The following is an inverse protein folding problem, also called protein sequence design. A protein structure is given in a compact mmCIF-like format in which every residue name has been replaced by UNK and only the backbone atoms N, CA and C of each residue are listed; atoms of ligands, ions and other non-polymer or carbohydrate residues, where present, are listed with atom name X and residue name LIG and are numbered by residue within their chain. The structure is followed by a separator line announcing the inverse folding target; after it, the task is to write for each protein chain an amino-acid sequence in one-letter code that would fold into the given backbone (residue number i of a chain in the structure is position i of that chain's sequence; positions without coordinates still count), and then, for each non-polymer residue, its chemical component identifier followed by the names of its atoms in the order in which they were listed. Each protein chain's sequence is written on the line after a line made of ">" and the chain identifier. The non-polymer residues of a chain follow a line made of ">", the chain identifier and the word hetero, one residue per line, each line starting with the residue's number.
data_IF_251988459104
#
_entry.id   IF_251988459104
#
_cell.length_a   1.000
_cell.length_b   1.000
_cell.length_c   1.000
_cell.angle_alpha   90.00
_cell.angle_beta   90.00
_cell.angle_gamma   90.00
#
_symmetry.space_group_name_H-M   'P 1'
#
loop_
_entity.id
_entity.type
_entity.pdbx_description
1 polymer ?
#
# COMPACT_ATOMS: atom_id res chain seq x y z
N UNK A 1 -12.90 -17.19 -10.35
CA UNK A 1 -11.44 -17.59 -11.16
C UNK A 1 -11.28 -16.17 -11.94
N UNK A 2 -10.73 -15.14 -12.20
CA UNK A 2 -10.60 -14.27 -12.82
C UNK A 2 -8.72 -14.02 -13.15
N UNK A 3 -8.55 -14.72 -13.95
CA UNK A 3 -6.90 -14.94 -14.38
C UNK A 3 -6.67 -13.30 -14.97
N UNK A 4 -5.83 -12.56 -14.45
CA UNK A 4 -5.62 -11.50 -15.11
C UNK A 4 -4.13 -11.65 -15.67
N UNK A 5 -4.55 -11.88 -16.88
CA UNK A 5 -3.40 -11.67 -17.86
C UNK A 5 -2.70 -10.28 -18.10
N UNK A 6 -1.41 -9.90 -17.35
CA UNK A 6 -0.71 -8.76 -18.02
C UNK A 6 -0.10 -8.66 -19.50
N UNK A 7 -0.69 -7.90 -20.18
CA UNK A 7 0.32 -7.58 -21.65
C UNK A 7 1.30 -6.67 -21.36
N UNK A 8 2.64 -7.03 -22.63
CA UNK A 8 3.49 -6.74 -22.21
C UNK A 8 4.23 -5.18 -22.59
N UNK A 9 4.66 -4.79 -21.35
CA UNK A 9 5.56 -3.57 -21.76
C UNK A 9 4.85 -2.18 -22.38
N UNK A 10 4.57 -1.34 -21.19
CA UNK A 10 4.54 0.29 -22.13
C UNK A 10 3.62 1.24 -21.43
N UNK A 11 2.75 0.59 -20.30
CA UNK A 11 1.29 1.36 -19.62
C UNK A 11 1.77 1.65 -18.55
N UNK A 12 1.52 3.07 -17.88
CA UNK A 12 1.65 3.63 -16.72
C UNK A 12 1.13 2.34 -15.56
N UNK A 13 1.86 1.68 -14.45
CA UNK A 13 1.41 0.56 -13.54
C UNK A 13 0.41 1.01 -12.24
N UNK A 14 0.30 2.47 -12.39
CA UNK A 14 -0.80 3.19 -11.69
C UNK A 14 -1.65 2.15 -10.82
N UNK A 15 -2.39 1.72 -12.33
CA UNK A 15 -3.72 1.09 -12.04
C UNK A 15 -4.48 0.13 -10.92
N UNK A 16 -3.28 -0.64 -10.23
CA UNK A 16 -3.97 -1.90 -10.00
C UNK A 16 -4.43 -1.36 -8.04
N UNK A 17 -4.29 0.01 -7.64
CA UNK A 17 -4.43 -0.06 -6.03
C UNK A 17 -5.49 0.05 -5.38
N UNK A 18 -6.97 0.50 -5.97
CA UNK A 18 -8.02 0.75 -5.31
C UNK A 18 -8.78 -0.68 -4.90
N UNK A 19 -8.53 -1.41 -5.31
CA UNK A 19 -8.94 -2.87 -4.94
C UNK A 19 -9.10 -3.49 -4.43
N UNK A 20 -7.39 -3.74 -3.62
CA UNK A 20 -7.30 -4.86 -2.44
C UNK A 20 -7.52 -4.68 -1.29
N UNK A 21 -8.15 -2.93 -0.64
CA UNK A 21 -8.08 -2.87 0.69
C UNK A 21 -9.33 -3.10 1.05
N UNK A 22 -10.83 -3.17 0.21
CA UNK A 22 -12.01 -3.37 0.24
C UNK A 22 -12.69 -4.30 1.31
N UNK A 23 -11.98 -5.38 0.89
CA UNK A 23 -12.78 -6.67 1.77
C UNK A 23 -12.68 -6.71 3.30
N UNK A 24 -11.06 -6.36 3.81
CA UNK A 24 -11.08 -6.34 5.26
C UNK A 24 -12.07 -5.59 5.94
N UNK A 25 -13.26 -4.54 5.38
CA UNK A 25 -13.99 -4.09 5.51
C UNK A 25 -15.27 -4.61 5.86
N UNK A 26 -15.37 -6.10 5.61
CA UNK A 26 -17.06 -6.75 5.74
C UNK A 26 -16.98 -7.64 6.66
N UNK A 27 -15.97 -7.55 8.15
CA UNK A 27 -16.71 -7.23 9.22
C UNK A 27 -16.85 -6.40 10.44
N UNK A 28 -16.57 -5.17 10.35
CA UNK A 28 -16.92 -3.83 11.22
C UNK A 28 -18.28 -3.03 10.71
N UNK A 29 -19.80 -3.15 10.91
CA UNK A 29 -20.68 -2.71 10.80
C UNK A 29 -21.20 -2.48 11.88
N UNK A 30 -20.96 -1.30 12.86
CA UNK A 30 -21.48 -0.83 14.10
C UNK A 30 -20.63 0.90 13.88
N UNK A 31 -22.34 1.93 13.62
CA UNK A 31 -21.56 3.22 13.80
C UNK A 31 -21.37 4.15 14.66
N UNK A 32 -20.48 4.57 14.41
CA UNK A 32 -19.85 5.54 15.88
C UNK A 32 -19.95 7.35 15.07
N UNK A 33 -20.32 7.82 16.35
CA UNK A 33 -20.50 9.53 16.11
C UNK A 33 -19.11 10.45 15.28
N UNK A 34 -20.02 11.36 15.22
CA UNK A 34 -19.09 12.02 13.78
C UNK A 34 -18.01 13.05 14.40
N UNK A 35 -16.56 13.14 13.82
CA UNK A 35 -15.79 13.82 14.31
C UNK A 35 -15.72 15.21 13.18
N UNK A 36 -15.13 16.12 13.34
CA UNK A 36 -14.98 17.70 13.12
C UNK A 36 -14.68 17.83 11.76
N UNK A 37 -15.17 19.00 11.23
CA UNK A 37 -14.78 19.82 9.40
C UNK A 37 -13.48 19.34 9.41
N UNK A 38 -13.03 18.92 8.59
CA UNK A 38 -11.72 19.14 7.44
C UNK A 38 -12.25 20.27 6.31
N UNK A 39 -11.13 20.81 6.07
CA UNK A 39 -11.27 22.07 5.33
C UNK A 39 -11.65 22.32 4.00
N UNK A 40 -12.17 22.94 3.29
CA UNK A 40 -12.74 23.05 1.83
C UNK A 40 -11.19 22.89 1.09
N UNK A 41 -11.64 22.66 -0.34
CA UNK A 41 -10.56 22.59 -1.26
C UNK A 41 -10.69 24.11 -1.32
N UNK A 42 -9.05 24.38 -1.71
CA UNK A 42 -8.96 25.57 -2.27
C UNK A 42 -8.66 25.57 -4.11
N UNK A 43 -9.37 26.79 -4.11
CA UNK A 43 -9.28 26.75 -5.57
C UNK A 43 -8.61 27.06 -6.30
N UNK A 44 -7.42 26.61 -6.75
CA UNK A 44 -6.44 27.25 -7.11
C UNK A 44 -6.07 27.59 -9.25
N UNK A 45 -6.17 28.48 -9.08
CA UNK A 45 -6.57 29.30 -10.60
C UNK A 45 -4.88 28.66 -11.50
N UNK A 46 -5.33 28.04 -12.59
CA UNK A 46 -4.81 27.07 -13.86
C UNK A 46 -4.05 27.50 -14.56
N UNK A 47 -2.52 27.85 -14.59
CA UNK A 47 -2.20 27.68 -15.86
C UNK A 47 -1.87 26.63 -16.61
N UNK A 48 -2.50 26.47 -17.90
CA UNK A 48 -2.07 25.22 -18.81
C UNK A 48 -0.99 25.48 -19.66
N UNK A 49 0.07 24.41 -19.26
CA UNK A 49 1.67 24.35 -19.78
C UNK A 49 1.54 23.74 -21.09
N UNK A 50 1.36 23.73 -22.26
CA UNK A 50 1.63 22.69 -23.35
C UNK A 50 3.16 22.28 -24.12
N UNK A 51 3.75 22.54 -23.29
CA UNK A 51 5.23 22.32 -23.75
C UNK A 51 5.46 20.45 -23.15
N UNK A 52 5.34 19.85 -24.10
CA UNK A 52 5.85 18.09 -23.38
C UNK A 52 7.27 18.01 -22.90
N UNK A 53 8.02 18.91 -23.17
CA UNK A 53 9.45 18.70 -22.82
C UNK A 53 9.78 19.52 -21.71
N UNK A 54 9.16 20.41 -21.49
CA UNK A 54 9.13 20.93 -19.87
C UNK A 54 8.67 20.47 -18.94
N UNK A 55 7.37 19.81 -19.49
CA UNK A 55 6.86 18.78 -18.79
C UNK A 55 7.69 17.40 -17.74
N UNK A 56 8.20 16.54 -19.45
CA UNK A 56 9.48 15.53 -18.82
C UNK A 56 10.34 15.90 -17.95
N UNK A 57 11.18 16.92 -18.26
CA UNK A 57 12.14 17.64 -17.75
C UNK A 57 11.43 17.91 -15.60
N UNK A 58 10.12 18.23 -15.86
CA UNK A 58 9.65 18.35 -14.71
C UNK A 58 9.88 16.97 -13.95
N UNK A 59 9.02 16.05 -14.45
CA UNK A 59 9.07 14.57 -14.14
C UNK A 59 10.29 13.24 -13.87
N UNK A 60 11.04 13.83 -14.78
CA UNK A 60 12.78 13.59 -14.63
C UNK A 60 12.78 14.16 -12.99
N UNK A 61 13.13 15.16 -12.90
CA UNK A 61 13.79 15.51 -11.57
C UNK A 61 12.67 15.06 -10.42
N UNK A 62 11.55 15.36 -10.54
CA UNK A 62 10.38 14.52 -9.44
C UNK A 62 11.49 12.63 -9.46
N UNK A 63 11.09 12.64 -10.71
CA UNK A 63 11.30 10.91 -10.37
C UNK A 63 12.51 10.70 -9.82
N UNK A 64 13.94 11.73 -9.96
CA UNK A 64 15.41 11.69 -9.41
C UNK A 64 15.37 11.85 -7.77
N UNK A 65 14.44 12.58 -6.97
CA UNK A 65 14.31 12.54 -5.68
C UNK A 65 14.21 11.29 -4.89
N UNK A 66 13.56 10.16 -5.54
CA UNK A 66 13.19 9.12 -4.87
C UNK A 66 13.83 7.89 -4.86
N UNK A 67 14.10 7.24 -3.99
CA UNK A 67 14.67 6.11 -3.95
C UNK A 67 14.53 4.88 -5.11
N UNK A 68 14.97 4.28 -5.84
CA UNK A 68 14.62 3.16 -6.51
C UNK A 68 15.68 1.56 -6.51
N UNK A 69 14.76 1.07 -6.50
CA UNK A 69 15.12 -0.40 -6.32
C UNK A 69 15.45 -0.80 -7.76
N UNK A 70 15.23 -0.13 -8.92
CA UNK A 70 15.88 -0.60 -10.21
C UNK A 70 17.09 0.06 -10.44
N UNK A 71 17.28 0.88 -9.44
CA UNK A 71 19.01 1.56 -9.34
C UNK A 71 20.00 0.94 -8.69
N UNK A 72 19.21 0.36 -7.40
CA UNK A 72 19.81 -0.97 -6.38
C UNK A 72 19.84 -2.30 -6.98
N UNK A 73 19.51 -2.31 -8.04
CA UNK A 73 19.81 -3.75 -8.99
C UNK A 73 18.78 -4.44 -8.49
N UNK A 74 17.51 -4.14 -7.32
CA UNK A 74 17.16 -4.95 -6.57
C UNK A 74 15.63 -6.32 -7.62
N UNK A 75 15.26 -6.90 -7.35
CA UNK A 75 14.38 -7.60 -8.55
C UNK A 75 13.29 -8.18 -7.35
N UNK A 76 13.62 -8.49 -6.34
CA UNK A 76 12.35 -8.40 -4.95
C UNK A 76 13.22 -9.11 -4.11
N UNK A 77 12.40 -9.99 -2.96
CA UNK A 77 12.99 -10.47 -1.53
C UNK A 77 11.77 -11.12 -0.77
N UNK A 78 12.88 -12.01 -0.57
CA UNK A 78 12.03 -13.18 0.60
C UNK A 78 11.89 -12.88 1.68
N UNK A 79 10.73 -12.91 2.56
CA UNK A 79 11.04 -12.55 4.06
C UNK A 79 10.08 -13.61 4.52
N UNK A 80 10.52 -13.58 6.70
CA UNK A 80 9.48 -14.09 6.76
C UNK A 80 8.83 -13.15 7.75
N UNK A 81 7.41 -13.19 7.92
CA UNK A 81 6.49 -12.46 8.73
C UNK A 81 5.58 -13.13 9.74
N UNK A 82 5.89 -12.20 10.88
CA UNK A 82 5.02 -12.29 12.08
C UNK A 82 4.01 -11.48 12.38
N UNK A 83 2.53 -11.32 12.13
CA UNK A 83 1.47 -11.15 12.57
C UNK A 83 1.36 -10.78 13.93
N UNK A 84 0.87 -9.45 14.38
CA UNK A 84 0.36 -9.90 15.85
C UNK A 84 -0.97 -10.28 15.82
N UNK A 85 -1.04 -11.26 15.84
CA UNK A 85 -2.31 -11.98 16.18
C UNK A 85 -3.39 -11.32 17.42
N UNK A 86 -2.69 -11.19 18.25
CA UNK A 86 -3.78 -10.33 19.18
C UNK A 86 -4.34 -9.08 18.74
N UNK A 87 -3.21 -8.11 18.49
CA UNK A 87 -3.77 -7.04 17.77
C UNK A 87 -4.94 -7.69 16.48
N UNK A 88 -4.52 -8.41 15.57
CA UNK A 88 -5.45 -8.75 14.71
C UNK A 88 -6.92 -9.22 15.13
N UNK A 89 -7.15 -9.98 16.36
CA UNK A 89 -8.31 -10.26 16.70
C UNK A 89 -8.96 -9.09 17.77
N UNK A 90 -8.35 -8.22 17.96
CA UNK A 90 -8.38 -6.98 18.80
C UNK A 90 -9.32 -6.10 17.71
N UNK A 91 -8.62 -6.15 16.57
CA UNK A 91 -9.29 -5.27 15.31
C UNK A 91 -10.50 -5.88 14.57
N UNK A 92 -10.67 -7.09 15.03
CA UNK A 92 -11.51 -8.15 14.32
C UNK A 92 -12.90 -8.00 15.11
N UNK A 93 -12.89 -8.28 16.23
CA UNK A 93 -14.16 -8.16 17.31
C UNK A 93 -14.44 -7.03 18.19
N UNK A 94 -13.61 -6.33 18.30
CA UNK A 94 -13.64 -4.95 18.87
C UNK A 94 -13.98 -5.48 20.63
N UNK A 95 -13.26 -7.00 21.19
CA UNK A 95 -13.57 -7.37 22.39
C UNK A 95 -12.04 -7.60 23.13
N UNK A 96 -11.73 -7.97 23.74
CA UNK A 96 -11.11 -7.82 25.24
C UNK A 96 -10.11 -8.84 23.80
N UNK A 97 -8.42 -8.49 24.53
CA UNK A 97 -7.77 -9.43 24.06
C UNK A 97 -7.08 -10.58 24.49
N UNK A 98 -7.18 -11.48 23.13
CA UNK A 98 -6.43 -12.66 23.96
C UNK A 98 -5.56 -12.90 24.48
N UNK A 99 -5.45 -13.79 25.45
CA UNK A 99 -4.32 -14.24 25.85
C UNK A 99 -3.47 -15.36 24.99
N UNK A 100 -1.79 -14.90 25.47
CA UNK A 100 -0.76 -15.04 24.70
C UNK A 100 -1.28 -16.92 24.63
N UNK A 101 -1.57 -17.93 25.53
CA UNK A 101 -1.91 -19.00 25.71
C UNK A 101 -3.07 -19.48 25.23
N UNK A 102 -4.01 -18.42 24.84
CA UNK A 102 -5.21 -18.87 23.74
C UNK A 102 -4.92 -19.96 23.23
N UNK A 103 -5.88 -21.36 22.73
CA UNK A 103 -5.67 -21.99 22.03
C UNK A 103 -5.52 -21.69 20.08
N UNK A 104 -5.99 -20.52 20.05
CA UNK A 104 -6.11 -20.02 18.73
C UNK A 104 -5.11 -19.10 18.26
N UNK A 105 -4.37 -17.94 19.15
CA UNK A 105 -3.13 -17.20 19.56
C UNK A 105 -1.89 -18.64 19.18
N UNK A 106 -1.85 -19.91 19.85
CA UNK A 106 -0.95 -20.27 19.74
C UNK A 106 -0.69 -21.35 18.52
N UNK A 107 -2.28 -21.37 17.66
CA UNK A 107 -2.48 -22.23 16.39
C UNK A 107 -1.43 -21.22 15.24
N UNK A 108 -2.14 -20.19 15.70
CA UNK A 108 -1.68 -18.72 14.60
C UNK A 108 -0.10 -18.43 14.94
N UNK A 109 0.67 -18.67 16.06
CA UNK A 109 1.70 -18.34 16.19
C UNK A 109 2.95 -19.21 15.50
N UNK A 110 2.19 -20.59 15.40
CA UNK A 110 2.63 -22.10 14.95
C UNK A 110 2.63 -21.96 13.09
N UNK A 111 1.59 -21.00 12.47
CA UNK A 111 1.97 -21.25 10.82
C UNK A 111 3.40 -20.21 10.64
N UNK A 112 4.01 -20.94 10.02
CA UNK A 112 4.90 -20.19 9.21
C UNK A 112 4.44 -19.58 7.92
N UNK A 113 5.04 -18.35 7.50
CA UNK A 113 4.71 -17.43 6.94
C UNK A 113 5.61 -16.90 6.22
N UNK A 114 5.93 -17.08 4.82
CA UNK A 114 6.89 -16.43 3.62
C UNK A 114 6.31 -15.56 2.69
N UNK A 115 6.55 -14.52 2.65
CA UNK A 115 6.57 -12.99 2.02
C UNK A 115 7.52 -13.12 0.59
N UNK A 116 6.76 -13.29 -0.32
CA UNK A 116 7.67 -13.63 -1.58
C UNK A 116 7.22 -11.97 -2.48
N UNK A 117 8.03 -11.16 -2.47
CA UNK A 117 7.97 -10.17 -2.69
C UNK A 117 8.68 -9.65 -4.25
N UNK A 118 8.05 -9.28 -5.19
CA UNK A 118 8.87 -9.01 -6.66
C UNK A 118 8.25 -7.48 -7.04
N UNK A 119 9.77 -6.82 -7.64
CA UNK A 119 9.40 -5.83 -7.91
C UNK A 119 8.54 -5.19 -9.30
N UNK A 120 8.89 -6.48 -9.92
CA UNK A 120 7.87 -6.84 -11.21
C UNK A 120 6.89 -7.78 -11.20
N UNK A 121 5.88 -8.15 -11.32
CA UNK A 121 5.10 -9.41 -11.02
C UNK A 121 4.22 -9.62 -9.91
N UNK A 122 4.17 -8.93 -9.04
CA UNK A 122 3.48 -8.82 -7.95
C UNK A 122 4.09 -9.34 -7.07
N UNK A 123 3.51 -10.00 -5.56
CA UNK A 123 4.14 -10.88 -4.58
C UNK A 123 2.85 -11.58 -3.82
N UNK A 124 2.86 -12.76 -3.22
CA UNK A 124 2.51 -13.83 -2.84
C UNK A 124 3.17 -14.10 -1.30
N UNK A 125 2.16 -14.84 -1.00
CA UNK A 125 2.56 -15.72 0.80
C UNK A 125 2.23 -16.93 0.39
N UNK A 126 3.21 -17.78 0.82
CA UNK A 126 3.55 -18.95 1.24
C UNK A 126 3.09 -19.37 2.76
N UNK A 127 2.08 -20.09 3.19
CA UNK A 127 1.34 -20.26 4.19
C UNK A 127 1.75 -21.65 4.72
N UNK A 128 2.40 -21.98 5.81
CA UNK A 128 2.64 -23.13 6.02
C UNK A 128 2.28 -23.43 7.12
N UNK A 129 1.53 -24.25 7.18
CA UNK A 129 0.97 -24.84 9.17
C UNK A 129 1.81 -25.86 9.08
N UNK A 130 1.67 -26.27 10.35
CA UNK A 130 2.66 -27.16 10.96
C UNK A 130 2.29 -28.13 10.28
N UNK A 131 3.31 -29.30 9.74
CA UNK A 131 3.19 -30.59 8.80
C UNK A 131 2.50 -31.68 9.72
N UNK A 132 3.00 -31.74 11.30
CA UNK A 132 2.69 -32.70 11.86
C UNK A 132 1.75 -32.18 13.31
N UNK A 133 0.29 -31.48 13.11
CA UNK A 133 -0.18 -31.36 14.54
C UNK A 133 -0.09 -32.05 15.11
N UNK A 134 0.05 -32.21 16.85
CA UNK A 134 -0.23 -33.49 17.47
C UNK A 134 -1.56 -34.03 17.42
N UNK A 135 -2.30 -32.89 17.31
CA UNK A 135 -3.82 -33.39 16.79
C UNK A 135 -4.31 -33.28 15.68
N UNK A 136 -5.04 -33.77 15.08
CA UNK A 136 -5.84 -33.25 13.96
C UNK A 136 -6.45 -31.87 13.95
N UNK A 137 -6.25 -30.88 13.07
CA UNK A 137 -7.10 -29.56 13.08
C UNK A 137 -9.06 -30.27 12.90
N UNK A 138 -9.41 -29.57 13.80
CA UNK A 138 -10.65 -29.44 14.08
C UNK A 138 -11.26 -28.88 12.83
N UNK A 139 -12.67 -28.70 12.81
CA UNK A 139 -13.12 -27.62 11.20
C UNK A 139 -13.26 -26.34 11.79
N UNK A 140 -13.60 -26.08 13.02
CA UNK A 140 -12.90 -24.53 13.60
C UNK A 140 -11.92 -23.79 13.22
N UNK A 141 -10.72 -24.69 13.88
CA UNK A 141 -9.29 -24.66 13.75
C UNK A 141 -9.38 -24.23 12.31
N UNK A 142 -9.67 -25.12 11.10
CA UNK A 142 -9.16 -25.21 9.34
C UNK A 142 -9.38 -23.90 9.37
N UNK A 143 -11.60 -23.62 9.69
CA UNK A 143 -11.81 -21.99 9.20
C UNK A 143 -11.19 -21.04 9.60
N UNK A 144 -10.70 -20.84 10.90
CA UNK A 144 -9.67 -20.07 11.74
C UNK A 144 -8.34 -19.60 10.17
N UNK A 145 -7.70 -21.00 10.45
CA UNK A 145 -6.85 -20.59 9.69
C UNK A 145 -6.85 -19.97 8.02
N UNK A 146 -7.99 -20.67 7.03
CA UNK A 146 -7.96 -20.22 6.00
C UNK A 146 -8.82 -18.53 5.93
N UNK A 147 -9.58 -17.77 7.25
CA UNK A 147 -10.09 -17.05 7.49
C UNK A 147 -8.73 -16.06 7.71
N UNK A 148 -7.83 -15.85 8.50
CA UNK A 148 -6.84 -15.48 8.56
C UNK A 148 -5.50 -15.59 7.71
N UNK A 149 -5.54 -16.84 6.79
CA UNK A 149 -4.49 -16.64 5.70
C UNK A 149 -5.23 -15.65 4.42
N UNK A 150 -6.46 -15.69 3.96
CA UNK A 150 -7.09 -15.00 3.71
C UNK A 150 -6.87 -13.22 3.50
N UNK A 151 -7.08 -13.06 4.86
CA UNK A 151 -7.22 -12.00 5.39
C UNK A 151 -5.51 -11.06 5.26
N UNK A 152 -4.74 -11.48 5.76
CA UNK A 152 -3.57 -11.10 5.92
C UNK A 152 -2.69 -11.43 4.91
N UNK A 153 -2.79 -11.85 3.76
CA UNK A 153 -2.50 -12.00 2.43
C UNK A 153 -3.13 -11.24 1.86
N UNK A 154 -4.29 -10.43 2.01
CA UNK A 154 -4.84 -9.58 1.48
C UNK A 154 -4.17 -7.91 1.57
N UNK A 155 -4.53 -7.65 3.41
CA UNK A 155 -3.38 -7.26 4.04
C UNK A 155 -2.10 -6.87 2.87
N UNK A 156 -1.05 -7.67 3.13
CA UNK A 156 -0.02 -7.48 2.53
C UNK A 156 0.55 -7.15 1.54
N UNK A 157 -0.68 -7.71 0.50
CA UNK A 157 -0.68 -7.96 -0.99
C UNK A 157 -0.90 -6.17 -1.06
N UNK A 158 -1.96 -5.75 -0.47
CA UNK A 158 -2.61 -4.70 -0.67
C UNK A 158 -1.34 -3.44 -0.57
N UNK A 159 -0.74 -3.40 0.56
CA UNK A 159 0.65 -2.79 1.34
C UNK A 159 1.33 -2.48 -0.21
N UNK A 160 1.76 -3.76 -0.69
CA UNK A 160 2.91 -4.21 -1.51
C UNK A 160 2.66 -3.59 -2.79
N UNK A 161 1.38 -3.68 -3.32
CA UNK A 161 0.85 -2.84 -4.95
C UNK A 161 1.03 -1.12 -4.02
N UNK A 162 0.92 -1.09 -3.19
CA UNK A 162 0.69 0.48 -2.30
C UNK A 162 2.25 1.08 -2.93
N UNK A 163 3.00 -0.12 -2.09
CA UNK A 163 4.56 0.78 -1.59
C UNK A 163 5.69 0.54 -2.70
N UNK A 164 5.29 -0.89 -3.90
CA UNK A 164 5.96 -0.75 -4.67
C UNK A 164 6.34 0.69 -6.21
N UNK A 165 5.36 1.39 -6.28
CA UNK A 165 5.67 2.52 -6.84
C UNK A 165 6.37 3.51 -6.67
N UNK A 166 6.26 3.45 -5.00
CA UNK A 166 6.78 4.32 -4.90
C UNK A 166 8.73 3.96 -4.50
N UNK A 167 9.17 2.47 -4.47
CA UNK A 167 10.01 2.05 -4.40
C UNK A 167 10.90 1.89 -6.00
N UNK A 168 9.96 1.71 -6.51
CA UNK A 168 10.38 1.13 -8.13
C UNK A 168 10.47 2.23 -9.04
N UNK A 169 10.64 3.33 -8.25
CA UNK A 169 10.41 4.93 -9.23
C UNK A 169 8.94 5.02 -10.26
N UNK A 170 8.11 4.46 -10.30
CA UNK A 170 6.91 4.27 -11.52
C UNK A 170 5.59 4.98 -10.53
N UNK A 171 6.17 5.48 -9.18
CA UNK A 171 5.02 6.97 -8.70
C UNK A 171 5.11 7.48 -9.70
N UNK A 172 6.14 8.15 -10.20
CA UNK A 172 6.48 9.34 -10.85
C UNK A 172 6.21 8.85 -12.41
N UNK A 173 5.49 9.40 -13.24
CA UNK A 173 4.85 9.12 -15.00
C UNK A 173 6.55 9.05 -15.30
N UNK A 174 6.60 8.38 -16.32
CA UNK A 174 8.05 8.24 -17.34
C UNK A 174 8.01 9.47 -18.23
N UNK A 175 6.78 9.67 -18.35
CA UNK A 175 6.73 11.08 -20.05
C UNK A 175 5.41 11.48 -19.63
N UNK A 176 5.26 13.00 -19.83
CA UNK A 176 3.99 13.74 -19.79
C UNK A 176 3.14 13.21 -20.76
N UNK A 177 3.61 11.79 -21.95
CA UNK A 177 2.28 11.90 -23.04
C UNK A 177 1.30 11.43 -22.18
N UNK A 178 -0.06 11.82 -22.81
CA UNK A 178 -1.24 11.75 -21.92
C UNK A 178 -1.95 12.21 -20.79
N UNK A 179 -1.07 12.96 -20.70
CA UNK A 179 -0.78 13.66 -19.04
C UNK A 179 -1.58 14.79 -19.30
N UNK A 180 -2.04 15.33 -18.33
CA UNK A 180 -2.65 16.91 -18.05
C UNK A 180 -1.81 17.21 -16.95
N UNK A 181 -0.98 17.96 -17.41
CA UNK A 181 -0.45 18.97 -16.11
C UNK A 181 -0.23 20.34 -15.85
N UNK A 182 -0.63 21.00 -14.57
CA UNK A 182 -0.99 21.73 -14.41
C UNK A 182 0.33 22.70 -13.34
N UNK A 183 0.50 23.83 -13.72
CA UNK A 183 1.48 24.13 -12.59
C UNK A 183 0.60 24.82 -11.49
N UNK A 184 0.97 24.99 -10.27
CA UNK A 184 0.23 25.55 -9.28
C UNK A 184 0.80 26.91 -8.95
N UNK A 185 0.02 27.81 -8.45
CA UNK A 185 0.24 29.37 -7.94
C UNK A 185 1.47 29.29 -7.11
N UNK A 186 1.45 28.42 -6.33
CA UNK A 186 2.87 27.67 -5.31
C UNK A 186 4.23 27.43 -5.80
N UNK A 187 3.55 26.90 -7.31
CA UNK A 187 5.29 26.62 -7.67
C UNK A 187 4.97 25.18 -7.98
N UNK A 188 4.28 24.26 -7.63
CA UNK A 188 3.67 22.70 -7.59
C UNK A 188 3.05 22.65 -8.42
N UNK A 189 2.92 21.43 -8.88
CA UNK A 189 2.26 20.97 -9.96
C UNK A 189 1.13 19.91 -9.66
N UNK A 190 0.01 20.00 -10.95
CA UNK A 190 -0.95 18.68 -10.72
C UNK A 190 -0.87 18.11 -12.06
N UNK A 191 -0.61 17.01 -11.77
CA UNK A 191 -0.55 15.88 -12.54
C UNK A 191 -1.95 14.86 -12.94
N UNK A 192 -2.91 14.74 -13.59
CA UNK A 192 -3.93 14.30 -14.21
C UNK A 192 -3.99 13.50 -15.05
N UNK A 193 -4.58 12.19 -14.88
CA UNK A 193 -4.55 11.00 -15.95
C UNK A 193 -6.07 10.85 -15.84
N UNK A 194 -6.50 10.13 -17.02
CA UNK A 194 -7.91 9.61 -17.04
C UNK A 194 -7.59 8.48 -18.58
N UNK A 195 -7.77 7.10 -17.41
CA UNK A 195 -7.23 5.87 -18.83
C UNK A 195 -8.41 4.84 -18.45
N UNK A 196 -9.27 4.23 -19.01
CA UNK A 196 -10.20 3.03 -19.45
C UNK A 196 -10.92 3.13 -17.73
N UNK A 197 -11.27 4.17 -17.38
CA UNK A 197 -12.51 4.37 -16.51
C UNK A 197 -11.88 4.62 -15.24
N UNK A 198 -10.19 4.55 -14.83
CA UNK A 198 -9.65 5.10 -14.24
C UNK A 198 -9.32 6.80 -13.94
N UNK A 199 -9.29 7.02 -12.99
CA UNK A 199 -8.88 8.82 -12.55
C UNK A 199 -7.65 8.69 -11.57
N UNK A 200 -6.69 9.29 -12.06
CA UNK A 200 -5.66 9.88 -11.10
C UNK A 200 -5.43 11.26 -11.32
N UNK A 201 -5.17 11.64 -10.22
CA UNK A 201 -4.98 13.11 -9.89
C UNK A 201 -3.38 13.37 -8.97
N UNK A 202 -2.44 13.48 -8.88
CA UNK A 202 -0.78 13.39 -8.05
C UNK A 202 -1.19 14.69 -8.53
N UNK A 203 -0.64 15.28 -6.75
CA UNK A 203 -0.26 16.97 -6.37
C UNK A 203 1.58 16.66 -5.97
N UNK A 204 2.14 17.20 -6.87
CA UNK A 204 3.55 17.36 -5.92
C UNK A 204 3.41 19.22 -5.97
N UNK A 205 4.50 18.93 -4.20
CA UNK A 205 5.19 20.08 -4.13
C UNK A 205 5.80 21.07 -5.22
N UNK A 206 6.19 21.98 -4.76
CA UNK A 206 7.30 22.94 -5.57
C UNK A 206 8.66 22.19 -5.63
N UNK A 207 9.19 21.79 -4.61
CA UNK A 207 10.25 20.84 -4.79
C UNK A 207 9.98 19.31 -5.50
N UNK A 208 9.35 19.39 -5.88
CA UNK A 208 8.47 18.17 -6.83
C UNK A 208 8.40 17.01 -6.16
N UNK A 209 8.16 16.93 -5.03
CA UNK A 209 7.94 15.96 -4.13
C UNK A 209 6.31 15.54 -3.95
N UNK A 210 5.77 14.43 -3.90
CA UNK A 210 4.30 14.10 -4.27
C UNK A 210 3.79 14.47 -2.76
N UNK A 211 2.74 15.07 -2.73
CA UNK A 211 1.63 15.15 -1.73
C UNK A 211 0.97 14.42 -1.40
N UNK A 212 -0.07 14.67 -2.72
CA UNK A 212 -1.02 13.73 -2.54
C UNK A 212 -1.47 12.94 -3.72
N UNK A 213 -2.18 11.45 -4.00
CA UNK A 213 -2.75 11.09 -5.15
C UNK A 213 -4.03 10.83 -4.77
N UNK A 214 -4.97 10.95 -5.48
CA UNK A 214 -6.90 10.48 -5.88
C UNK A 214 -7.01 10.03 -6.53
N UNK A 215 -7.08 8.27 -6.32
CA UNK A 215 -7.88 7.72 -7.23
C UNK A 215 -8.75 7.27 -7.20
N UNK A 216 -9.66 7.43 -8.66
CA UNK A 216 -11.19 7.35 -8.43
C UNK A 216 -11.23 6.02 -9.16
N UNK A 217 -11.88 5.00 -9.19
CA UNK A 217 -11.96 3.68 -10.07
C UNK A 217 -13.48 3.33 -9.90
N UNK A 218 -14.89 2.88 -10.88
CA UNK A 218 -15.69 2.75 -10.65
C UNK A 218 -16.26 3.15 -9.39
N UNK A 219 -16.46 4.35 -9.39
CA UNK A 219 -17.23 5.23 -8.23
C UNK A 219 -16.32 5.10 -7.05
N UNK A 220 -15.11 4.48 -6.59
CA UNK A 220 -14.67 4.03 -5.54
C UNK A 220 -13.44 5.29 -5.73
N UNK A 221 -13.60 6.25 -4.54
CA UNK A 221 -12.80 7.14 -4.14
C UNK A 221 -11.36 6.79 -2.98
N UNK A 222 -10.21 7.02 -3.51
CA UNK A 222 -9.10 6.49 -2.46
C UNK A 222 -8.21 7.80 -2.12
N UNK A 223 -8.10 8.45 -1.34
CA UNK A 223 -6.59 9.23 -1.38
C UNK A 223 -5.89 8.77 -0.80
N UNK A 224 -4.43 9.80 -0.69
CA UNK A 224 -3.61 8.92 0.06
C UNK A 224 -2.84 10.28 -0.07
N UNK A 225 -2.17 10.11 1.60
CA UNK A 225 -0.93 11.47 1.42
C UNK A 225 0.24 10.48 2.06
N UNK A 226 1.21 10.36 1.57
CA UNK A 226 2.44 10.09 2.00
C UNK A 226 3.79 10.75 2.56
N UNK A 227 4.32 10.34 3.10
CA UNK A 227 5.72 10.86 4.00
C UNK A 227 6.59 10.24 3.95
N UNK A 228 7.53 11.17 3.55
CA UNK A 228 9.05 10.00 3.73
C UNK A 228 10.24 10.28 4.65
N UNK A 229 10.90 9.59 4.44
CA UNK A 229 11.97 9.41 5.17
C UNK A 229 13.33 9.91 4.21
N UNK A 230 14.18 10.42 4.05
CA UNK A 230 15.22 10.90 3.17
C UNK A 230 16.47 10.05 4.02
N UNK A 231 16.50 9.45 2.66
CA UNK A 231 18.35 8.43 2.59
C UNK A 231 19.20 9.08 1.82
N UNK A 232 20.82 8.42 1.73
CA UNK A 232 21.84 8.41 1.10
C UNK A 232 21.01 8.44 -0.81
N UNK A 233 20.35 7.85 -0.87
CA UNK A 233 19.84 7.28 -2.28
C UNK A 233 18.31 7.73 -2.74
N UNK A 234 17.79 8.51 -1.55
CA UNK A 234 16.50 9.57 -2.21
C UNK A 234 15.51 9.35 -0.78
N UNK A 235 14.42 9.96 -1.51
CA UNK A 235 13.15 9.65 -0.86
C UNK A 235 12.72 8.54 -0.57
N UNK A 236 12.36 7.83 0.74
CA UNK A 236 12.14 6.38 0.84
C UNK A 236 10.32 6.81 1.71
N UNK A 237 9.13 6.40 1.38
CA UNK A 237 7.96 6.24 1.62
C UNK A 237 8.34 5.51 3.02
N UNK A 238 7.79 6.34 4.15
CA UNK A 238 7.61 5.88 5.31
C UNK A 238 6.28 5.72 6.50
N UNK A 239 5.81 5.99 5.93
CA UNK A 239 3.71 6.16 5.87
C UNK A 239 3.38 6.52 5.37
N UNK A 240 1.95 6.69 5.01
CA UNK A 240 0.89 7.61 4.50
C UNK A 240 -0.43 7.38 5.68
N UNK A 241 -1.19 8.25 5.31
CA UNK A 241 -2.64 8.26 5.56
C UNK A 241 -3.27 8.40 4.27
N UNK A 242 -4.48 6.81 4.26
CA UNK A 242 -5.43 6.88 3.12
C UNK A 242 -6.69 7.50 3.79
N UNK A 243 -7.93 7.02 2.61
CA UNK A 243 -8.77 7.84 2.93
C UNK A 243 -9.49 6.88 1.92
N UNK A 244 -10.75 6.23 2.23
CA UNK A 244 -11.20 5.41 0.98
C UNK A 244 -12.34 5.33 1.22
N UNK A 245 -13.35 6.24 0.28
CA UNK A 245 -15.07 5.97 0.04
C UNK A 245 -14.96 5.35 -1.03
N UNK A 246 -16.18 4.28 -0.58
CA UNK A 246 -17.06 3.46 -1.53
C UNK A 246 -17.69 4.28 -2.14
N UNK A 247 -17.94 3.42 -3.49
CA UNK A 247 -18.84 4.20 -4.83
C UNK A 247 -20.38 4.65 -3.72
N UNK A 248 -21.39 5.47 -3.93
CA UNK A 248 -22.16 6.29 -3.43
C UNK A 248 -22.44 6.27 -1.87
N UNK A 249 -20.97 6.05 -1.00
CA UNK A 249 -20.83 6.17 0.09
C UNK A 249 -20.81 7.81 0.77
N UNK A 250 -21.56 8.14 1.45
CA UNK A 250 -21.29 9.28 2.45
C UNK A 250 -20.08 9.65 2.99
N UNK A 251 -19.41 10.89 3.11
CA UNK A 251 -18.41 11.40 3.66
C UNK A 251 -17.91 10.50 5.22
N UNK A 252 -19.18 10.30 6.05
CA UNK A 252 -18.77 9.87 7.18
C UNK A 252 -19.03 8.23 7.21
N UNK A 253 -19.02 7.71 5.94
CA UNK A 253 -18.73 6.42 5.73
C UNK A 253 -17.36 5.75 5.12
N UNK A 254 -16.73 7.22 5.03
CA UNK A 254 -15.27 7.02 4.32
C UNK A 254 -14.29 6.16 5.39
N UNK A 255 -13.46 5.25 5.08
CA UNK A 255 -12.82 4.74 6.14
C UNK A 255 -11.20 4.93 5.94
N UNK A 256 -10.92 5.65 7.04
CA UNK A 256 -9.41 6.32 7.26
C UNK A 256 -8.43 5.30 7.95
N UNK A 257 -7.19 5.41 7.01
CA UNK A 257 -5.94 4.63 7.73
C UNK A 257 -5.03 5.21 8.05
N UNK A 258 -4.40 5.33 8.67
CA UNK A 258 -2.96 5.20 9.02
C UNK A 258 -2.02 3.86 8.78
N UNK A 259 -0.96 4.14 7.98
CA UNK A 259 0.14 2.84 7.64
C UNK A 259 1.58 3.20 7.65
N UNK A 260 2.11 3.09 8.64
CA UNK A 260 3.65 3.28 8.95
C UNK A 260 4.59 2.18 8.56
N UNK A 261 5.86 2.04 7.97
CA UNK A 261 6.69 0.88 7.63
C UNK A 261 8.01 1.73 8.08
N UNK A 262 8.79 0.49 8.60
CA UNK A 262 10.41 0.66 9.32
C UNK A 262 10.81 -0.28 8.49
N UNK A 263 12.03 0.02 8.14
CA UNK A 263 12.97 -0.47 6.69
C UNK A 263 14.69 -0.78 7.57
N UNK A 264 15.36 -2.24 7.34
CA UNK A 264 16.28 -2.66 7.62
C UNK A 264 16.86 -2.49 6.45
N UNK A 265 17.96 -2.20 6.85
CA UNK A 265 19.27 -1.96 5.52
C UNK A 265 19.69 -3.96 4.79
N UNK A 266 19.72 -4.53 4.03
CA UNK A 266 19.83 -5.80 3.90
C UNK A 266 20.58 -5.68 2.67
N UNK A 267 21.80 -6.44 2.74
CA UNK A 267 22.84 -6.68 1.44
C UNK A 267 22.48 -5.09 0.75
N UNK A 268 22.80 -3.98 1.41
CA UNK A 268 22.28 -2.12 1.19
C UNK A 268 21.32 -1.86 0.53
N UNK A 269 20.37 -2.81 0.66
CA UNK A 269 18.53 -2.32 0.03
C UNK A 269 17.91 -2.26 1.11
N UNK A 270 17.08 -1.18 1.14
CA UNK A 270 16.05 -1.24 2.56
C UNK A 270 15.12 -2.13 2.42
N UNK A 271 15.06 -2.96 2.97
CA UNK A 271 13.42 -3.87 3.12
C UNK A 271 12.35 -3.48 4.01
N UNK A 272 11.51 -3.31 4.08
CA UNK A 272 10.34 -3.24 5.10
C UNK A 272 10.86 -4.25 6.50
N UNK A 273 10.82 -4.27 7.65
CA UNK A 273 11.36 -4.51 8.67
C UNK A 273 9.74 -4.73 9.49
N UNK A 274 9.31 -3.72 9.94
CA UNK A 274 7.81 -4.09 10.08
C UNK A 274 6.82 -2.65 9.47
N UNK A 275 5.70 -3.59 9.52
CA UNK A 275 4.18 -2.70 9.04
C UNK A 275 3.16 -2.32 10.38
N UNK A 276 2.60 -1.61 10.79
CA UNK A 276 1.95 -1.19 11.42
C UNK A 276 0.36 -0.25 10.61
N UNK A 277 -0.61 -0.74 10.65
CA UNK A 277 -1.77 -0.43 9.79
C UNK A 277 -3.01 -0.02 11.04
N UNK A 278 -3.20 1.42 11.01
CA UNK A 278 -3.91 1.55 12.24
C UNK A 278 -5.62 2.06 11.23
N UNK A 279 -6.40 1.32 11.55
CA UNK A 279 -7.63 1.55 10.94
C UNK A 279 -8.64 2.22 11.64
N UNK A 280 -8.89 3.57 11.70
CA UNK A 280 -9.64 4.53 12.50
C UNK A 280 -11.40 4.54 13.07
N UNK A 281 -11.46 4.09 14.17
CA UNK A 281 -12.46 3.34 14.65
C UNK A 281 -12.44 1.91 14.68
N UNK A 282 -11.52 1.04 14.19
CA UNK A 282 -11.96 -0.38 14.06
C UNK A 282 -10.30 -1.01 14.87
N UNK A 283 -8.86 -0.09 15.24
CA UNK A 283 -7.88 -1.12 15.94
C UNK A 283 -6.66 -0.92 14.53
N UNK A 284 -5.73 -1.53 15.05
CA UNK A 284 -4.51 -1.70 14.30
C UNK A 284 -4.00 -2.81 14.12
N UNK A 285 -3.52 -3.31 12.95
CA UNK A 285 -2.84 -4.79 12.59
C UNK A 285 -1.67 -4.10 12.61
N UNK A 286 -0.49 -5.08 13.12
CA UNK A 286 0.81 -4.98 13.35
C UNK A 286 1.78 -6.18 12.46
N UNK A 287 2.76 -6.09 11.87
CA UNK A 287 3.42 -7.33 10.92
C UNK A 287 5.05 -7.10 11.43
N UNK A 288 5.55 -7.86 12.24
CA UNK A 288 6.89 -7.60 11.99
C UNK A 288 7.25 -8.68 10.72
N UNK A 289 8.80 -8.09 10.18
CA UNK A 289 9.35 -9.02 8.54
C UNK A 289 10.77 -8.97 9.13
N UNK A 290 10.68 -10.28 9.14
CA UNK A 290 12.33 -10.20 9.23
C UNK A 290 12.94 -11.89 8.24
N UNK A 291 14.62 -12.04 8.50
CA UNK A 291 14.86 -12.95 7.76
C UNK A 291 14.77 -13.34 6.38
N UNK A 292 15.34 -11.85 6.23
CA UNK A 292 14.75 -11.09 4.74
C UNK A 292 15.85 -12.15 3.75
N UNK A 293 15.80 -12.58 2.66
CA UNK A 293 16.97 -12.38 1.25
C UNK A 293 16.50 -11.90 0.23
N UNK A 294 17.28 -11.22 -0.17
CA UNK A 294 17.33 -10.09 -1.21
C UNK A 294 17.51 -10.81 -2.62
N UNK A 295 16.89 -10.71 -3.53
CA UNK A 295 16.46 -11.12 -4.69
C UNK A 295 17.45 -9.93 -5.80
N UNK A 296 18.90 -9.95 -6.68
CA UNK A 296 19.31 -8.90 -7.34
C UNK A 296 19.56 -9.49 -8.80
N UNK A 297 19.65 -8.76 -10.04
CA UNK A 297 19.76 -9.08 -11.27
C UNK A 297 20.85 -9.97 -11.24
N UNK A 298 20.74 -10.75 -11.70
CA UNK A 298 21.95 -11.16 -12.06
C UNK A 298 23.52 -10.47 -13.18
N UNK A 299 24.52 -9.82 -12.89
CA UNK A 299 25.70 -8.98 -13.55
C UNK A 299 25.35 -10.16 -14.95
#
# INVERSE_FOLDING_TARGET
>A
MLEFQFAPVGRPTAIALAICLAPVLSLAQSSPKPPAKVGEPVTTHVKVGADSKANDAVLTKAAALYFSTAKAGLVGFDCSVHPDWRAVFLAANNSAALADDDPRIVLLKSVDIVLHARMKGGSSLDWNPPAHPEKPLDADSTQLLDTMQGSTSQTLQGFLQFWTPFVDGSAIPPSSDGLEMKQTDDGGYIIHVEQDGLTLTEILSKELVVKHFNVVMDGTKVNFAPAYKETADGLLVNSFEAEISPAGATPDQAQKMHVEVEYKTIDGAPIPASLNIEILGTGRLSFAIDHCTVNRKAN
#
